data_IF_310720099676
#
_entry.id   IF_310720099676
#
_cell.length_a   1.000
_cell.length_b   1.000
_cell.length_c   1.000
_cell.angle_alpha   90.00
_cell.angle_beta   90.00
_cell.angle_gamma   90.00
#
_symmetry.space_group_name_H-M   'P 1'
#
loop_
_entity.id
_entity.type
_entity.pdbx_description
1 polymer ?
#
# COMPACT_ATOMS: atom_id res chain seq x y z
N UNK A 1 2.02 74.20 7.35
CA UNK A 1 2.72 74.37 8.71
C UNK A 1 3.62 73.13 9.07
N UNK A 2 4.99 73.70 8.52
CA UNK A 2 5.86 72.49 8.59
C UNK A 2 7.02 72.24 10.27
N UNK A 3 7.51 71.20 9.82
CA UNK A 3 8.91 70.97 10.56
C UNK A 3 8.63 69.36 10.80
N UNK A 4 10.04 69.13 10.05
CA UNK A 4 11.77 69.34 9.90
C UNK A 4 12.62 68.11 10.53
N UNK A 5 12.89 67.69 8.93
CA UNK A 5 14.33 67.75 8.93
C UNK A 5 15.49 67.65 10.16
N UNK A 6 15.32 66.07 10.19
CA UNK A 6 16.77 65.43 10.94
C UNK A 6 17.41 65.19 9.60
N UNK A 7 18.74 66.02 9.36
CA UNK A 7 19.71 65.40 8.23
C UNK A 7 20.99 65.30 9.12
N UNK A 8 21.52 63.51 9.08
CA UNK A 8 22.46 63.14 9.62
C UNK A 8 23.42 63.17 8.15
N UNK A 9 24.51 63.86 8.72
CA UNK A 9 25.84 64.19 7.88
C UNK A 9 26.86 62.74 8.03
N UNK A 10 27.09 62.24 6.98
CA UNK A 10 28.79 61.90 6.60
C UNK A 10 28.94 60.41 7.49
N UNK A 11 29.98 59.18 6.41
CA UNK A 11 30.96 59.01 5.46
C UNK A 11 31.27 57.49 5.55
N UNK A 12 31.88 57.90 4.29
CA UNK A 12 33.09 56.72 4.03
C UNK A 12 33.13 55.65 4.47
N UNK A 13 32.39 54.70 3.22
CA UNK A 13 33.96 53.57 3.30
C UNK A 13 34.00 52.29 4.16
N UNK A 14 33.82 51.32 3.55
CA UNK A 14 34.56 50.13 3.42
C UNK A 14 33.88 49.01 2.94
N UNK A 15 34.71 48.60 1.55
CA UNK A 15 34.30 47.43 0.75
C UNK A 15 34.88 45.93 1.57
N UNK A 16 33.51 45.62 2.17
CA UNK A 16 33.90 44.34 2.39
C UNK A 16 34.28 43.49 1.48
N UNK A 17 35.03 42.74 1.20
CA UNK A 17 35.51 41.24 -0.11
C UNK A 17 34.81 40.48 0.43
N UNK A 18 33.45 39.84 -0.62
CA UNK A 18 33.40 38.55 -0.32
C UNK A 18 34.21 37.28 -0.88
N UNK A 19 34.39 36.79 0.29
CA UNK A 19 34.51 35.84 0.02
C UNK A 19 34.10 34.90 -0.10
N UNK A 20 34.00 34.84 -1.62
CA UNK A 20 33.26 33.29 -2.26
C UNK A 20 33.54 31.94 -1.25
N UNK A 21 32.86 31.39 -0.87
CA UNK A 21 32.83 30.02 -0.01
C UNK A 21 32.42 29.29 -1.11
N UNK A 22 33.52 29.07 -1.86
CA UNK A 22 33.09 27.89 -3.30
C UNK A 22 32.67 26.58 -2.22
N UNK A 23 31.16 26.37 -2.04
CA UNK A 23 30.56 24.59 -2.05
C UNK A 23 31.27 24.10 -2.99
N UNK A 24 32.05 23.18 -2.57
CA UNK A 24 32.43 21.96 -3.19
C UNK A 24 31.25 21.29 -3.62
N UNK A 25 30.80 21.41 -5.23
CA UNK A 25 29.97 20.28 -5.68
C UNK A 25 30.22 19.00 -5.31
N UNK A 26 29.72 18.36 -4.52
CA UNK A 26 30.35 17.20 -4.61
C UNK A 26 29.78 15.80 -5.76
N UNK A 27 30.66 15.95 -6.99
CA UNK A 27 29.86 14.87 -7.85
C UNK A 27 29.21 13.75 -7.43
N UNK A 28 28.39 13.23 -6.79
CA UNK A 28 27.63 12.32 -6.34
C UNK A 28 27.12 11.49 -7.57
N UNK A 29 28.47 10.40 -7.90
CA UNK A 29 28.42 9.65 -8.91
C UNK A 29 27.01 9.13 -9.09
N UNK A 30 26.71 8.73 -10.66
CA UNK A 30 25.41 8.40 -10.76
C UNK A 30 25.48 6.82 -10.81
N UNK A 31 25.68 6.39 -9.47
CA UNK A 31 25.62 5.09 -9.27
C UNK A 31 24.89 4.41 -7.70
N UNK A 32 24.81 5.01 -7.45
CA UNK A 32 23.78 4.73 -6.09
C UNK A 32 22.57 4.57 -6.29
N UNK A 33 21.48 4.75 -7.21
CA UNK A 33 20.01 4.85 -7.57
C UNK A 33 19.53 3.99 -7.93
N UNK A 34 20.10 2.76 -8.01
CA UNK A 34 19.73 1.48 -9.33
C UNK A 34 19.09 0.16 -8.30
N UNK A 35 19.38 0.10 -6.91
CA UNK A 35 18.96 -1.15 -5.71
C UNK A 35 18.38 -1.40 -5.03
N UNK A 36 17.14 -0.03 -4.73
CA UNK A 36 16.24 0.17 -3.11
C UNK A 36 14.99 -0.27 -4.47
N UNK A 37 15.02 -0.64 -5.91
CA UNK A 37 13.39 -0.95 -6.49
C UNK A 37 13.21 -2.61 -6.14
N UNK A 38 14.11 -3.50 -6.12
CA UNK A 38 14.04 -5.01 -6.09
C UNK A 38 14.58 -5.68 -5.07
N UNK A 39 14.53 -5.54 -3.66
CA UNK A 39 14.07 -6.45 -2.40
C UNK A 39 13.37 -5.95 -1.84
N UNK A 40 11.83 -6.03 -2.29
CA UNK A 40 10.39 -6.17 -1.56
C UNK A 40 10.55 -7.46 -1.91
N UNK A 41 10.82 -8.70 -1.25
CA UNK A 41 10.64 -10.12 -1.14
C UNK A 41 9.09 -10.28 -0.60
N UNK A 42 8.65 -10.18 -2.06
CA UNK A 42 6.60 -10.20 -1.98
C UNK A 42 6.72 -11.48 -1.39
N UNK A 43 6.25 -11.56 0.01
CA UNK A 43 5.95 -12.84 1.06
C UNK A 43 4.34 -13.16 0.20
N UNK A 44 4.16 -13.86 -0.24
CA UNK A 44 2.85 -14.14 -0.69
C UNK A 44 1.86 -14.25 0.63
N UNK A 45 0.99 -13.36 0.18
CA UNK A 45 -0.25 -13.30 1.15
C UNK A 45 -0.71 -14.91 0.99
N UNK A 46 -1.61 -15.27 2.24
CA UNK A 46 -1.81 -16.88 2.58
C UNK A 46 -3.62 -16.52 2.31
N UNK A 47 -3.58 -17.22 1.22
CA UNK A 47 -5.12 -17.14 0.32
C UNK A 47 -6.19 -18.26 1.38
N UNK A 48 -7.05 -18.29 1.91
CA UNK A 48 -8.22 -19.05 2.46
C UNK A 48 -8.78 -20.00 1.24
N UNK A 49 -8.65 -21.18 1.11
CA UNK A 49 -9.56 -22.41 0.64
C UNK A 49 -10.62 -22.86 0.89
N UNK A 50 -11.87 -23.82 0.23
CA UNK A 50 -13.05 -24.17 0.59
C UNK A 50 -13.07 -24.48 2.35
N UNK A 51 -11.70 -24.96 2.47
CA UNK A 51 -11.06 -25.73 3.80
C UNK A 51 -10.42 -24.97 4.68
N UNK A 52 -9.83 -23.56 4.20
CA UNK A 52 -9.50 -23.21 5.22
C UNK A 52 -10.02 -21.70 5.35
N UNK A 53 -9.75 -20.67 6.42
CA UNK A 53 -9.86 -19.35 6.55
C UNK A 53 -8.70 -18.53 7.36
N UNK A 54 -8.99 -17.05 7.44
CA UNK A 54 -8.01 -15.94 7.76
C UNK A 54 -8.95 -16.48 9.53
N UNK A 55 -7.54 -15.95 10.68
CA UNK A 55 -7.48 -16.12 12.26
C UNK A 55 -6.85 -15.18 12.61
N UNK A 56 -6.89 -13.90 12.98
CA UNK A 56 -6.22 -12.55 13.66
C UNK A 56 -5.56 -13.18 15.03
N UNK A 57 -4.47 -13.50 15.23
CA UNK A 57 -3.92 -14.24 15.99
C UNK A 57 -3.77 -13.06 17.23
N UNK A 58 -3.37 -11.81 17.29
CA UNK A 58 -4.01 -10.78 18.36
C UNK A 58 -4.89 -10.71 18.64
N UNK A 59 -6.19 -10.32 17.90
CA UNK A 59 -7.64 -10.22 18.40
C UNK A 59 -8.43 -11.36 18.50
N UNK A 60 -8.40 -12.49 18.03
CA UNK A 60 -9.13 -13.50 17.52
C UNK A 60 -10.44 -13.75 16.80
N UNK A 61 -10.30 -12.34 15.80
CA UNK A 61 -11.17 -12.11 14.58
C UNK A 61 -11.49 -13.22 13.48
N UNK A 62 -12.06 -14.23 12.95
CA UNK A 62 -12.31 -14.55 12.03
C UNK A 62 -13.55 -14.18 10.92
N UNK A 63 -14.10 -13.20 10.63
CA UNK A 63 -14.88 -12.90 9.95
C UNK A 63 -14.63 -11.29 8.98
N UNK A 64 -13.78 -10.87 9.85
CA UNK A 64 -13.86 -9.53 9.07
C UNK A 64 -11.82 -8.82 8.65
N UNK A 65 -11.87 -8.68 7.34
CA UNK A 65 -10.86 -8.44 6.67
C UNK A 65 -10.86 -7.93 5.64
N UNK A 66 -9.99 -6.28 6.10
CA UNK A 66 -9.65 -6.04 4.50
C UNK A 66 -8.96 -6.47 3.78
N UNK A 67 -9.31 -6.95 2.36
CA UNK A 67 -7.86 -7.52 1.38
C UNK A 67 -7.76 -6.44 -0.17
N UNK A 68 -6.90 -6.40 -0.04
CA UNK A 68 -5.86 -5.70 -1.07
C UNK A 68 -5.55 -6.34 -2.18
N UNK A 69 -6.06 -6.49 -3.48
CA UNK A 69 -5.68 -6.84 -4.37
C UNK A 69 -5.20 -6.30 -6.04
N UNK A 70 -4.18 -7.40 -6.64
CA UNK A 70 -4.35 -6.46 -7.93
C UNK A 70 -5.20 -7.58 -9.14
N UNK A 71 -5.13 -6.87 -9.83
CA UNK A 71 -5.97 -8.16 -11.24
C UNK A 71 -5.45 -7.64 -12.47
N UNK A 72 -4.87 -8.42 -13.69
CA UNK A 72 -4.91 -8.48 -14.80
C UNK A 72 -6.06 -8.51 -14.96
N UNK A 73 -7.02 -8.11 -16.27
CA UNK A 73 -8.23 -8.14 -17.00
C UNK A 73 -8.54 -7.84 -18.28
N UNK A 74 -9.18 -8.74 -19.61
CA UNK A 74 -9.48 -8.00 -20.73
C UNK A 74 -10.75 -8.06 -20.66
N UNK A 75 -11.45 -6.98 -21.30
CA UNK A 75 -13.03 -6.66 -21.58
C UNK A 75 -13.01 -6.67 -22.58
N UNK A 76 -13.72 -7.26 -23.17
CA UNK A 76 -14.73 -7.20 -24.39
C UNK A 76 -15.81 -5.86 -23.76
N UNK A 77 -15.65 -4.53 -24.26
CA UNK A 77 -16.13 -3.64 -24.20
C UNK A 77 -16.97 -2.90 -25.60
N UNK A 78 -18.45 -3.02 -25.31
CA UNK A 78 -18.83 -2.65 -26.63
C UNK A 78 -19.35 -1.03 -26.08
N UNK A 79 -19.03 0.04 -26.79
CA UNK A 79 -19.87 1.43 -27.24
C UNK A 79 -20.97 1.13 -27.89
N UNK A 80 -21.68 2.13 -27.48
CA UNK A 80 -23.05 2.45 -28.18
C UNK A 80 -22.38 3.82 -29.22
N UNK A 81 -23.47 4.36 -30.25
CA UNK A 81 -22.95 5.00 -30.87
C UNK A 81 -22.78 6.84 -30.25
N UNK A 82 -23.23 6.66 -28.73
CA UNK A 82 -23.34 8.11 -28.10
C UNK A 82 -22.25 7.69 -27.11
N UNK A 83 -21.38 7.27 -26.85
CA UNK A 83 -19.96 6.47 -26.71
C UNK A 83 -20.09 6.05 -25.20
N UNK A 84 -21.67 5.66 -24.67
CA UNK A 84 -21.82 4.99 -23.19
C UNK A 84 -21.31 3.82 -23.42
N UNK A 85 -20.23 3.40 -22.63
CA UNK A 85 -19.39 1.91 -22.35
C UNK A 85 -20.20 0.90 -21.78
N UNK A 86 -20.32 0.03 -22.14
CA UNK A 86 -20.62 -1.35 -21.63
C UNK A 86 -19.76 -2.48 -21.48
N UNK A 87 -19.24 -2.86 -20.62
CA UNK A 87 -18.20 -4.32 -20.86
C UNK A 87 -19.46 -5.71 -20.94
N UNK A 88 -19.18 -6.22 -22.33
CA UNK A 88 -20.04 -7.19 -22.32
C UNK A 88 -19.20 -8.92 -21.88
N UNK A 89 -17.85 -8.92 -21.41
CA UNK A 89 -17.34 -9.98 -21.72
C UNK A 89 -16.53 -9.40 -20.72
N UNK A 90 -15.46 -9.80 -19.70
CA UNK A 90 -14.78 -10.25 -19.14
C UNK A 90 -13.83 -11.32 -18.85
N UNK A 91 -12.67 -11.32 -19.15
CA UNK A 91 -11.36 -12.21 -18.76
C UNK A 91 -10.30 -12.06 -17.81
N UNK A 92 -10.54 -12.58 -16.40
CA UNK A 92 -9.39 -12.52 -15.68
C UNK A 92 -8.14 -12.68 -15.68
N UNK A 93 -7.04 -12.62 -16.15
CA UNK A 93 -5.62 -13.16 -16.72
C UNK A 93 -5.03 -13.45 -15.32
N UNK A 94 -5.09 -12.80 -14.37
CA UNK A 94 -3.97 -12.94 -13.61
C UNK A 94 -4.74 -12.22 -12.24
N UNK A 95 -4.78 -12.95 -11.06
CA UNK A 95 -5.03 -12.52 -10.02
C UNK A 95 -4.15 -12.18 -8.36
N UNK A 96 -4.01 -11.06 -7.60
CA UNK A 96 -2.39 -11.49 -6.40
C UNK A 96 -3.23 -10.40 -5.59
N UNK A 97 -2.98 -11.58 -4.68
CA UNK A 97 -3.40 -10.77 -3.15
C UNK A 97 -2.06 -10.29 -2.59
N UNK A 98 -2.55 -8.66 -2.22
CA UNK A 98 -1.12 -7.92 -1.92
C UNK A 98 -0.89 -7.91 -0.32
N UNK A 99 -2.18 -7.67 0.47
CA UNK A 99 -2.19 -7.63 1.95
C UNK A 99 -3.59 -7.87 2.27
N UNK A 100 -3.56 -8.38 3.24
CA UNK A 100 -4.71 -8.50 3.97
C UNK A 100 -4.47 -8.01 5.95
N UNK A 101 -5.82 -7.27 5.95
CA UNK A 101 -5.36 -6.76 7.58
C UNK A 101 -6.50 -6.78 8.29
N UNK A 102 -6.88 -7.09 9.23
CA UNK A 102 -7.39 -7.35 10.66
C UNK A 102 -8.84 -6.06 11.02
N UNK A 103 -9.70 -6.27 9.77
CA UNK A 103 -10.34 -4.77 10.13
C UNK A 103 -11.08 -4.30 11.94
N UNK A 104 -10.58 -5.27 12.52
CA UNK A 104 -11.25 -4.79 13.62
C UNK A 104 -9.91 -4.37 14.82
N UNK A 105 -8.49 -4.90 14.71
CA UNK A 105 -7.63 -4.51 15.73
C UNK A 105 -6.36 -3.89 14.47
N UNK A 106 -6.63 -3.32 12.78
CA UNK A 106 -5.68 -3.19 12.44
C UNK A 106 -4.46 -3.59 11.89
N UNK A 107 -4.37 -5.13 12.41
CA UNK A 107 -3.11 -5.69 12.34
C UNK A 107 -3.01 -6.79 10.87
N UNK A 108 -2.23 -6.70 10.38
CA UNK A 108 -1.29 -6.79 9.15
C UNK A 108 -0.15 -7.91 9.16
N UNK A 109 -0.18 -8.44 9.74
CA UNK A 109 1.50 -9.33 10.19
C UNK A 109 0.93 -10.66 10.95
N UNK A 110 -0.33 -10.44 11.64
CA UNK A 110 -0.58 -11.39 12.86
C UNK A 110 -2.22 -12.02 12.08
N UNK A 111 -2.31 -12.56 10.92
CA UNK A 111 -2.54 -13.03 10.10
C UNK A 111 -2.40 -14.85 9.33
N UNK A 112 -3.59 -15.84 10.22
CA UNK A 112 -2.99 -17.06 10.08
C UNK A 112 -4.16 -17.69 8.92
N UNK A 113 -3.88 -18.85 8.59
CA UNK A 113 -4.37 -19.89 7.87
C UNK A 113 -4.91 -20.54 9.06
N UNK A 114 -5.98 -21.28 9.19
CA UNK A 114 -6.94 -22.44 10.06
C UNK A 114 -8.09 -22.82 9.79
N UNK A 115 -8.34 -24.26 10.08
CA UNK A 115 -9.15 -25.29 9.34
C UNK A 115 -10.42 -24.24 10.11
N UNK A 116 -11.30 -24.40 8.68
CA UNK A 116 -12.99 -24.42 8.31
C UNK A 116 -13.80 -25.73 9.39
N UNK A 117 -14.06 -25.31 10.41
CA UNK A 117 -14.60 -26.78 10.71
C UNK A 117 -15.78 -26.92 9.80
N UNK A 118 -15.84 -28.16 9.78
CA UNK A 118 -16.62 -28.86 8.82
C UNK A 118 -17.78 -29.37 9.36
N UNK A 119 -19.41 -28.16 8.87
CA UNK A 119 -20.03 -28.47 8.79
C UNK A 119 -21.20 -29.59 7.97
N UNK A 120 -21.24 -30.23 9.26
CA UNK A 120 -21.67 -30.98 8.78
C UNK A 120 -21.70 -32.96 8.00
N UNK A 121 -20.19 -33.11 8.22
CA UNK A 121 -19.76 -34.99 8.32
C UNK A 121 -20.48 -35.67 10.16
N UNK A 122 -21.38 -35.61 10.39
CA UNK A 122 -22.26 -36.42 11.03
C UNK A 122 -21.43 -37.53 11.79
N UNK A 123 -20.89 -37.12 13.24
CA UNK A 123 -20.40 -37.85 13.84
C UNK A 123 -22.25 -39.18 14.35
N UNK A 124 -22.39 -39.90 13.50
CA UNK A 124 -23.86 -40.60 14.01
C UNK A 124 -22.79 -41.96 13.58
N UNK A 125 -21.89 -42.14 14.51
CA UNK A 125 -21.17 -43.01 15.34
C UNK A 125 -22.77 -44.02 16.07
N UNK A 126 -22.87 -45.29 15.06
CA UNK A 126 -24.19 -45.94 15.42
C UNK A 126 -23.93 -46.25 17.15
N UNK A 127 -24.72 -46.10 18.29
CA UNK A 127 -25.03 -46.83 19.29
C UNK A 127 -25.83 -47.38 18.90
N UNK A 128 -26.20 -48.12 18.43
CA UNK A 128 -27.01 -49.70 18.36
C UNK A 128 -26.25 -50.40 19.46
N UNK A 129 -26.57 -50.36 20.31
CA UNK A 129 -26.78 -51.33 21.98
C UNK A 129 -27.66 -52.09 21.66
N UNK A 130 -28.15 -53.47 21.58
CA UNK A 130 -28.51 -54.61 22.05
C UNK A 130 -28.81 -54.84 23.42
#
# INVERSE_FOLDING_TARGET
>A
MPTGAYRALLTRRTARRAAGRRVARSASTGRDFEIYENEVTFMPVPVPTADTRWRCTLCGNLTRFDVTRSSKVVEYVHLDLAGEPKVEEREVLSETLESVRCRWCNAVDQIELVDRPATGAGNDEGNERG
#
